data_IF_658670333941
#
_entry.id   IF_658670333941
#
_cell.length_a   1.000
_cell.length_b   1.000
_cell.length_c   1.000
_cell.angle_alpha   90.00
_cell.angle_beta   90.00
_cell.angle_gamma   90.00
#
_symmetry.space_group_name_H-M   'P 1'
#
loop_
_entity.id
_entity.type
_entity.pdbx_description
1 polymer ?
#
# COMPACT_ATOMS: atom_id res chain seq x y z
N UNK A 1 12.73 -4.06 -7.70
CA UNK A 1 12.96 -2.59 -7.32
C UNK A 1 12.44 -1.84 -7.72
N UNK A 2 11.65 -0.12 -6.65
CA UNK A 2 11.23 0.84 -7.59
C UNK A 2 12.27 1.91 -6.95
N UNK A 3 11.81 2.41 -8.12
CA UNK A 3 12.87 3.74 -8.57
C UNK A 3 12.01 5.00 -8.56
N UNK A 4 12.15 6.48 -8.08
CA UNK A 4 11.90 7.61 -8.02
C UNK A 4 12.91 7.83 -8.77
N UNK A 5 13.05 8.85 -10.14
CA UNK A 5 14.04 9.63 -10.43
C UNK A 5 13.99 11.27 -10.49
N UNK A 6 14.53 12.39 -9.72
CA UNK A 6 14.37 13.25 -10.24
C UNK A 6 13.22 14.32 -10.19
N UNK A 7 12.51 13.40 -9.21
CA UNK A 7 10.72 14.19 -8.56
C UNK A 7 10.67 15.32 -8.53
N UNK A 8 10.37 16.26 -9.15
CA UNK A 8 9.33 17.79 -8.58
C UNK A 8 8.30 17.50 -8.75
N UNK A 9 7.27 17.99 -7.71
CA UNK A 9 6.11 18.22 -7.42
C UNK A 9 5.60 19.78 -7.33
N UNK A 10 4.91 20.38 -7.21
CA UNK A 10 4.50 21.63 -7.05
C UNK A 10 3.33 22.16 -7.59
N UNK A 11 2.42 22.94 -6.68
CA UNK A 11 1.20 23.88 -6.77
C UNK A 11 1.54 25.34 -7.15
N UNK A 12 0.67 25.85 -7.26
CA UNK A 12 0.76 27.49 -7.80
C UNK A 12 1.60 28.37 -6.61
N UNK A 13 1.72 27.26 -5.14
CA UNK A 13 1.91 28.13 -4.02
C UNK A 13 3.37 27.83 -3.18
N UNK A 14 3.55 25.95 -3.95
CA UNK A 14 4.61 25.70 -3.03
C UNK A 14 5.18 24.68 -3.70
N UNK A 15 6.70 24.21 -3.90
CA UNK A 15 6.97 23.20 -4.23
C UNK A 15 6.93 21.99 -2.75
N UNK A 16 6.74 20.45 -3.00
CA UNK A 16 6.52 19.87 -2.18
C UNK A 16 7.62 19.09 -2.37
N UNK A 17 8.30 18.85 -3.47
CA UNK A 17 9.37 17.95 -3.65
C UNK A 17 10.30 18.06 -4.86
N UNK A 18 11.65 18.71 -4.43
CA UNK A 18 12.60 19.53 -5.63
C UNK A 18 13.66 17.93 -6.10
N UNK A 19 13.69 18.03 -7.40
CA UNK A 19 14.55 17.05 -7.76
C UNK A 19 15.05 15.72 -6.91
N UNK A 20 13.65 15.09 -5.72
CA UNK A 20 13.27 13.73 -5.41
C UNK A 20 14.13 12.79 -5.92
N UNK A 21 15.19 11.62 -5.70
CA UNK A 21 15.48 10.38 -5.90
C UNK A 21 15.56 9.60 -4.82
N UNK A 22 14.59 8.85 -4.89
CA UNK A 22 14.53 7.18 -4.42
C UNK A 22 14.86 5.97 -4.97
N UNK A 23 15.61 5.34 -4.88
CA UNK A 23 15.46 3.59 -4.86
C UNK A 23 14.69 2.85 -3.51
N UNK A 24 13.72 1.71 -3.89
CA UNK A 24 13.87 0.83 -2.77
C UNK A 24 13.80 -0.63 -3.51
N UNK A 25 14.80 -1.42 -3.01
CA UNK A 25 15.05 -3.12 -3.17
C UNK A 25 14.33 -3.63 -2.75
N UNK A 26 13.74 -5.09 -4.00
CA UNK A 26 12.76 -6.00 -3.06
C UNK A 26 13.01 -6.80 -2.24
N UNK A 27 11.92 -6.24 -1.01
CA UNK A 27 11.47 -6.64 0.34
C UNK A 27 12.10 -5.84 1.12
N UNK A 28 12.43 -4.58 0.65
CA UNK A 28 13.03 -3.44 1.03
C UNK A 28 12.07 -2.74 1.36
N UNK A 29 11.57 -2.23 3.06
CA UNK A 29 10.68 -1.20 3.61
C UNK A 29 11.49 0.02 3.41
N UNK A 30 11.46 1.54 2.85
CA UNK A 30 11.63 2.26 2.80
C UNK A 30 10.58 3.31 3.88
N UNK A 31 11.13 4.05 4.47
CA UNK A 31 9.83 4.82 5.36
C UNK A 31 10.12 6.12 5.10
N UNK A 32 9.04 6.56 4.51
CA UNK A 32 9.01 8.32 4.80
C UNK A 32 8.66 9.29 6.04
N UNK A 33 9.00 10.00 6.83
CA UNK A 33 8.55 9.75 7.53
C UNK A 33 8.59 11.84 7.76
N UNK A 34 7.92 12.69 8.55
CA UNK A 34 7.77 14.14 8.17
C UNK A 34 6.01 14.54 8.82
N UNK A 35 5.80 16.11 8.82
CA UNK A 35 5.20 16.89 9.45
C UNK A 35 3.45 16.20 8.65
N UNK A 36 2.80 16.49 9.19
CA UNK A 36 1.30 16.32 8.39
C UNK A 36 1.37 17.54 7.14
N UNK A 37 0.47 17.14 6.58
CA UNK A 37 1.22 18.76 4.94
C UNK A 37 2.08 18.14 4.15
N UNK A 38 3.41 17.43 4.54
CA UNK A 38 4.59 17.59 3.58
C UNK A 38 4.40 16.85 2.21
N UNK A 39 3.36 16.51 1.89
CA UNK A 39 3.00 16.05 0.20
C UNK A 39 3.58 14.85 0.72
N UNK A 40 3.35 13.80 1.41
CA UNK A 40 3.58 12.44 1.48
C UNK A 40 2.57 11.55 0.64
N UNK A 41 1.27 11.97 1.17
CA UNK A 41 0.19 10.99 0.06
C UNK A 41 0.09 11.99 -1.41
N UNK A 42 0.13 13.36 -1.53
CA UNK A 42 0.21 13.39 -2.96
C UNK A 42 1.60 12.98 -3.18
N UNK A 43 2.81 12.51 -2.88
CA UNK A 43 3.63 11.21 -3.60
C UNK A 43 3.05 10.27 -4.12
N UNK A 44 2.44 9.37 -2.94
CA UNK A 44 1.59 8.08 -2.99
C UNK A 44 0.43 8.36 -4.08
N UNK A 45 -0.05 9.45 -4.11
CA UNK A 45 -0.93 9.83 -5.46
C UNK A 45 -0.33 9.75 -6.72
N UNK A 46 0.81 10.56 -6.91
CA UNK A 46 1.25 10.53 -8.13
C UNK A 46 2.36 9.61 -8.63
N UNK A 47 2.32 8.65 -7.79
CA UNK A 47 2.87 7.37 -7.76
C UNK A 47 1.76 6.16 -8.35
N UNK A 48 0.53 6.32 -7.78
CA UNK A 48 -0.45 5.15 -8.62
C UNK A 48 -0.96 6.07 -9.67
N UNK A 49 -0.32 7.25 -9.97
CA UNK A 49 -1.46 7.79 -11.28
C UNK A 49 -2.36 8.43 -10.77
N UNK A 50 -2.78 9.05 -10.05
CA UNK A 50 -4.35 9.73 -9.31
C UNK A 50 -3.79 11.08 -8.79
N UNK A 51 -2.41 11.36 -9.15
CA UNK A 51 -2.47 13.30 -8.39
C UNK A 51 -3.25 14.03 -8.78
N UNK A 52 -3.63 15.13 -7.90
CA UNK A 52 -4.62 16.38 -8.34
C UNK A 52 -4.46 17.02 -8.91
N UNK A 53 -5.39 17.23 -9.64
CA UNK A 53 -4.58 18.33 -11.24
C UNK A 53 -4.44 19.87 -10.93
N UNK A 54 -4.51 20.18 -9.04
CA UNK A 54 -3.89 21.77 -8.63
C UNK A 54 -2.76 21.51 -8.44
N UNK A 55 -1.54 20.02 -9.14
CA UNK A 55 -0.04 19.84 -8.89
C UNK A 55 0.25 19.67 -10.27
N UNK A 56 1.07 19.91 -10.11
CA UNK A 56 2.43 19.44 -11.57
C UNK A 56 3.31 18.74 -11.44
N UNK A 57 3.56 17.84 -11.76
CA UNK A 57 4.66 16.49 -10.96
C UNK A 57 5.92 16.48 -12.31
N UNK A 58 6.90 16.68 -12.75
CA UNK A 58 8.30 16.09 -13.31
C UNK A 58 9.07 15.59 -12.71
N UNK A 59 9.21 14.16 -13.45
CA UNK A 59 10.31 13.55 -13.13
C UNK A 59 9.83 11.83 -13.49
N UNK A 60 10.95 10.67 -13.23
CA UNK A 60 10.64 9.62 -13.32
C UNK A 60 9.93 8.68 -12.69
N UNK A 61 9.12 7.34 -12.81
CA UNK A 61 8.94 6.51 -11.48
C UNK A 61 8.96 4.96 -12.90
N UNK A 62 9.74 4.16 -12.15
CA UNK A 62 10.04 3.10 -12.69
C UNK A 62 10.10 1.63 -11.90
N UNK A 63 9.59 0.80 -12.09
CA UNK A 63 9.40 -0.51 -11.43
C UNK A 63 10.08 -0.93 -11.96
N UNK A 64 11.33 -2.19 -11.70
CA UNK A 64 12.40 -2.91 -12.44
C UNK A 64 12.93 -1.94 -13.72
N UNK A 65 12.32 -2.63 -14.75
CA UNK A 65 12.87 -1.93 -16.11
C UNK A 65 11.55 -1.25 -16.84
N UNK A 66 10.30 -1.38 -16.24
CA UNK A 66 9.21 -0.52 -16.97
C UNK A 66 9.12 0.75 -16.15
N UNK A 67 8.67 1.46 -17.11
CA UNK A 67 8.48 3.34 -16.35
C UNK A 67 6.91 3.16 -16.45
N UNK A 68 6.44 3.84 -15.26
CA UNK A 68 4.93 4.00 -14.90
C UNK A 68 4.71 4.65 -14.60
N UNK A 69 5.30 6.08 -14.85
CA UNK A 69 4.99 7.60 -14.54
C UNK A 69 4.02 8.12 -15.43
N UNK A 70 4.00 7.04 -16.59
CA UNK A 70 3.45 7.84 -18.37
C UNK A 70 2.06 6.54 -18.44
N UNK A 71 2.06 5.46 -17.36
CA UNK A 71 1.00 4.44 -17.47
C UNK A 71 -0.09 5.49 -16.83
N UNK A 72 -1.61 4.45 -16.95
CA UNK A 72 -2.39 4.91 -16.33
C UNK A 72 -2.30 3.52 -14.98
N UNK A 73 -3.86 4.57 -14.00
CA UNK A 73 -3.23 3.54 -12.81
C UNK A 73 -3.47 1.72 -12.73
N UNK A 74 -4.56 1.46 -13.85
CA UNK A 74 -4.67 0.17 -14.12
C UNK A 74 -3.45 -0.93 -14.13
N UNK A 75 -2.53 -0.21 -14.85
CA UNK A 75 -1.25 -0.90 -15.83
C UNK A 75 0.16 -0.33 -14.95
N UNK A 76 -0.09 0.39 -13.69
CA UNK A 76 1.22 0.40 -12.79
C UNK A 76 1.49 -0.53 -12.45
N UNK A 77 0.78 -1.70 -12.03
CA UNK A 77 0.91 -2.88 -11.29
C UNK A 77 1.69 -1.88 -9.23
N UNK A 78 1.06 -1.39 -9.01
CA UNK A 78 1.38 -0.81 -7.86
C UNK A 78 -0.03 -1.16 -6.78
N UNK A 79 0.53 -1.37 -5.81
CA UNK A 79 -1.00 -1.52 -4.70
C UNK A 79 -0.72 -0.35 -3.68
N UNK A 80 -1.90 0.07 -3.35
CA UNK A 80 -1.17 1.00 -2.13
C UNK A 80 -2.93 0.61 -1.27
N UNK A 81 -2.28 0.41 0.06
CA UNK A 81 -3.38 0.55 1.28
C UNK A 81 -3.17 2.08 1.62
N UNK A 82 -4.22 2.10 2.05
CA UNK A 82 -5.31 3.24 2.46
C UNK A 82 -4.77 3.66 4.37
N UNK A 83 -4.70 4.58 4.87
CA UNK A 83 -5.21 4.79 6.43
C UNK A 83 -6.36 4.42 6.73
N UNK A 84 -7.66 4.42 5.77
CA UNK A 84 -8.74 3.30 6.08
C UNK A 84 -9.27 2.05 5.58
N UNK A 85 -9.04 1.37 5.87
CA UNK A 85 -9.39 0.12 5.28
C UNK A 85 -10.41 -0.11 3.67
N UNK A 86 -11.40 0.03 3.75
CA UNK A 86 -11.87 0.42 2.68
C UNK A 86 -12.73 -0.67 1.84
N UNK A 87 -12.99 -1.49 2.29
CA UNK A 87 -13.74 -2.48 2.01
C UNK A 87 -14.77 -2.05 1.72
N UNK A 88 -15.46 -2.81 0.92
CA UNK A 88 -16.61 -2.85 -0.12
C UNK A 88 -17.95 -2.82 0.77
N UNK A 89 -18.59 -2.22 1.62
CA UNK A 89 -19.21 -2.71 2.48
C UNK A 89 -20.65 -3.92 2.03
N UNK A 90 -20.74 -4.01 0.67
CA UNK A 90 -21.91 -4.20 -0.10
C UNK A 90 -21.70 -5.95 -0.44
N UNK A 91 -20.12 -5.95 -0.06
CA UNK A 91 -19.88 -7.05 -0.38
C UNK A 91 -19.24 -7.64 0.71
N UNK A 92 -19.10 -9.25 1.37
CA UNK A 92 -18.92 -10.12 2.10
C UNK A 92 -17.19 -9.78 1.77
N UNK A 93 -16.56 -11.02 3.13
CA UNK A 93 -15.78 -10.56 3.54
C UNK A 93 -14.79 -11.32 2.28
N UNK A 94 -15.00 -12.29 1.81
CA UNK A 94 -14.84 -13.50 0.45
C UNK A 94 -14.61 -12.74 -0.74
N UNK A 95 -15.95 -12.23 -0.92
CA UNK A 95 -15.90 -10.88 -2.20
C UNK A 95 -15.30 -10.01 -2.50
N UNK A 96 -14.99 -9.02 -1.36
CA UNK A 96 -13.84 -8.10 -1.30
C UNK A 96 -12.54 -8.66 -1.52
N UNK A 97 -11.75 -10.01 -1.03
CA UNK A 97 -10.56 -10.43 -1.79
C UNK A 97 -10.76 -11.33 -2.52
N UNK A 98 -12.22 -11.95 -3.37
CA UNK A 98 -12.33 -12.15 -4.46
C UNK A 98 -11.96 -11.33 -5.71
N UNK A 99 -12.56 -9.74 -5.46
CA UNK A 99 -12.29 -8.81 -5.84
C UNK A 99 -11.10 -8.49 -6.51
N UNK A 100 -9.69 -8.27 -5.57
CA UNK A 100 -8.87 -8.36 -6.18
C UNK A 100 -7.96 -9.41 -6.95
N UNK A 101 -8.40 -10.36 -7.02
CA UNK A 101 -7.79 -11.92 -7.78
C UNK A 101 -7.56 -11.89 -9.53
N UNK A 102 -6.49 -11.98 -9.46
CA UNK A 102 -5.99 -11.70 -11.45
C UNK A 102 -6.91 -12.42 -12.00
N UNK A 103 -7.13 -12.08 -13.24
CA UNK A 103 -7.57 -12.64 -14.41
C UNK A 103 -7.45 -14.24 -14.66
N UNK A 104 -6.19 -14.95 -14.08
CA UNK A 104 -5.30 -15.88 -14.21
C UNK A 104 -6.09 -17.57 -13.18
N UNK A 105 -7.03 -16.60 -12.30
CA UNK A 105 -7.83 -17.59 -11.23
C UNK A 105 -9.14 -17.30 -12.00
N UNK A 106 -9.41 -18.79 -12.81
CA UNK A 106 -10.92 -18.54 -13.31
C UNK A 106 -11.56 -19.73 -12.84
N UNK A 107 -13.37 -18.93 -12.87
CA UNK A 107 -14.07 -20.13 -11.99
C UNK A 107 -14.33 -20.03 -10.74
N UNK A 108 -15.77 -19.63 -10.20
CA UNK A 108 -16.02 -19.54 -8.97
C UNK A 108 -15.63 -20.57 -7.88
N UNK A 109 -15.16 -22.00 -8.28
CA UNK A 109 -14.68 -22.72 -7.25
C UNK A 109 -12.88 -22.12 -7.07
N UNK A 110 -12.14 -22.18 -8.50
CA UNK A 110 -10.49 -21.30 -8.07
C UNK A 110 -10.94 -20.79 -7.10
N UNK A 111 -11.52 -19.34 -7.35
CA UNK A 111 -11.29 -17.99 -6.55
C UNK A 111 -12.01 -18.72 -5.33
N UNK A 112 -13.51 -19.37 -5.20
CA UNK A 112 -13.36 -19.47 -3.63
C UNK A 112 -12.18 -19.90 -2.75
N UNK A 113 -11.72 -21.16 -3.41
CA UNK A 113 -10.32 -22.18 -2.87
C UNK A 113 -9.59 -21.07 -2.67
N UNK A 114 -9.29 -19.55 -3.29
CA UNK A 114 -7.81 -19.11 -3.28
C UNK A 114 -8.80 -18.50 -2.12
N UNK A 115 -9.65 -18.14 -1.97
CA UNK A 115 -9.91 -16.67 -1.05
C UNK A 115 -10.12 -17.97 0.51
N UNK A 116 -10.65 -18.65 0.65
CA UNK A 116 -11.00 -19.10 1.91
C UNK A 116 -9.36 -20.27 2.23
N UNK A 117 -8.57 -20.01 1.36
CA UNK A 117 -6.82 -20.69 1.78
C UNK A 117 -6.06 -19.14 2.46
N UNK A 118 -6.63 -17.89 1.76
CA UNK A 118 -5.94 -16.51 2.21
C UNK A 118 -6.64 -16.31 3.13
N UNK A 119 -7.85 -16.45 3.42
CA UNK A 119 -8.74 -16.22 5.04
C UNK A 119 -7.87 -17.18 5.95
N UNK A 120 -8.02 -18.70 6.27
CA UNK A 120 -7.06 -19.43 6.68
C UNK A 120 -5.69 -18.74 6.99
N UNK A 121 -5.04 -18.23 5.74
CA UNK A 121 -3.69 -17.95 6.47
C UNK A 121 -3.16 -16.35 7.72
N UNK A 122 -4.11 -15.92 7.48
CA UNK A 122 -4.45 -14.72 8.00
C UNK A 122 -5.30 -15.12 9.54
N UNK A 123 -5.46 -16.82 9.75
CA UNK A 123 -6.71 -16.80 11.09
C UNK A 123 -8.19 -16.48 10.98
N UNK A 124 -8.51 -16.13 9.53
CA UNK A 124 -10.10 -15.68 9.45
C UNK A 124 -10.26 -16.97 9.01
N UNK A 125 -10.21 -18.13 9.07
CA UNK A 125 -11.03 -19.44 8.80
C UNK A 125 -12.88 -19.22 9.01
N UNK A 126 -13.42 -19.69 8.06
CA UNK A 126 -14.49 -19.57 7.99
C UNK A 126 -15.26 -17.80 7.68
N UNK A 127 -14.73 -16.86 7.64
CA UNK A 127 -15.46 -15.46 7.36
C UNK A 127 -15.57 -15.27 6.06
N UNK A 128 -15.79 -16.26 4.98
CA UNK A 128 -16.06 -15.66 3.56
C UNK A 128 -17.36 -15.34 3.46
N UNK A 129 -18.14 -15.96 4.33
CA UNK A 129 -19.71 -15.12 4.24
C UNK A 129 -20.00 -13.69 5.17
N UNK A 130 -18.98 -13.44 5.95
CA UNK A 130 -19.54 -12.38 6.69
C UNK A 130 -19.12 -10.86 6.24
N UNK A 131 -20.33 -10.26 6.88
CA UNK A 131 -19.83 -8.83 6.40
C UNK A 131 -18.59 -8.21 7.19
N UNK A 132 -18.35 -7.16 6.11
CA UNK A 132 -17.23 -6.65 6.91
C UNK A 132 -17.57 -5.79 7.65
N UNK A 133 -18.58 -5.12 8.26
CA UNK A 133 -19.37 -4.52 9.24
C UNK A 133 -18.65 -5.18 10.77
N UNK A 134 -19.00 -6.65 10.74
CA UNK A 134 -19.11 -7.15 11.66
C UNK A 134 -17.29 -7.89 12.40
N UNK A 135 -15.98 -7.53 11.48
CA UNK A 135 -15.01 -7.37 11.95
C UNK A 135 -14.44 -6.61 13.11
N UNK A 136 -13.56 -6.74 13.97
CA UNK A 136 -12.81 -6.00 14.54
C UNK A 136 -11.84 -5.13 13.49
N UNK A 137 -11.40 -3.80 14.20
CA UNK A 137 -10.35 -2.87 13.29
C UNK A 137 -9.47 -3.73 12.87
N UNK A 138 -8.43 -4.81 13.58
CA UNK A 138 -7.59 -5.61 13.49
C UNK A 138 -7.64 -6.81 11.89
N UNK A 139 -9.26 -7.20 11.96
CA UNK A 139 -9.58 -8.37 11.14
C UNK A 139 -9.42 -7.22 9.59
N UNK A 140 -10.08 -6.42 10.11
CA UNK A 140 -10.43 -5.61 8.64
C UNK A 140 -9.28 -5.05 8.00
N UNK A 141 -8.08 -4.62 9.18
CA UNK A 141 -6.99 -4.36 8.40
C UNK A 141 -6.21 -5.22 7.52
N UNK A 142 -6.47 -6.63 7.94
CA UNK A 142 -6.00 -7.66 7.60
C UNK A 142 -6.21 -7.79 6.35
N UNK A 143 -8.11 -7.67 5.98
CA UNK A 143 -8.38 -8.30 4.95
C UNK A 143 -8.26 -7.11 3.78
N UNK A 144 -8.29 -6.10 4.06
CA UNK A 144 -7.65 -4.67 3.36
C UNK A 144 -6.25 -5.32 2.88
N UNK A 145 -5.45 -5.19 3.71
CA UNK A 145 -3.74 -5.64 3.28
C UNK A 145 -4.01 -6.61 2.51
N UNK A 146 -4.54 -7.86 2.72
CA UNK A 146 -4.70 -9.21 1.64
C UNK A 146 -5.38 -8.95 0.56
N UNK A 147 -6.46 -8.28 0.33
CA UNK A 147 -6.87 -7.43 -0.57
C UNK A 147 -5.76 -7.42 -1.57
N UNK A 148 -4.92 -5.95 -1.14
CA UNK A 148 -4.16 -4.99 -2.11
C UNK A 148 -3.03 -6.21 -2.19
N UNK A 149 -2.57 -7.13 -1.53
CA UNK A 149 -1.75 -7.96 -1.57
C UNK A 149 -2.17 -9.11 -3.01
N UNK A 150 -3.23 -9.70 -2.56
CA UNK A 150 -4.00 -10.46 -3.88
C UNK A 150 -4.06 -10.38 -5.25
N UNK A 151 -3.79 -9.06 -5.44
CA UNK A 151 -3.97 -8.15 -7.00
C UNK A 151 -2.33 -8.80 -7.40
N UNK A 152 -1.66 -9.15 -6.06
CA UNK A 152 -0.27 -9.23 -7.23
C UNK A 152 0.77 -8.23 -7.56
N UNK A 153 0.66 -6.91 -6.59
CA UNK A 153 1.71 -5.89 -6.92
C UNK A 153 2.98 -6.25 -7.22
N UNK A 154 3.46 -5.30 -7.74
CA UNK A 154 4.87 -4.99 -8.12
C UNK A 154 5.52 -4.34 -7.40
N UNK A 155 4.66 -3.05 -6.31
CA UNK A 155 4.99 -2.60 -5.09
C UNK A 155 4.53 -2.49 -4.56
N UNK A 156 4.41 -1.89 -2.86
CA UNK A 156 3.58 -1.59 -2.27
C UNK A 156 3.48 -0.08 -1.57
N UNK A 157 2.67 0.82 -1.73
CA UNK A 157 2.57 1.92 -1.02
C UNK A 157 1.82 1.76 0.15
N UNK A 158 2.38 2.09 1.31
CA UNK A 158 1.66 1.98 2.97
C UNK A 158 0.83 3.49 3.20
N UNK A 159 -0.24 4.12 3.26
CA UNK A 159 -0.63 5.62 3.65
C UNK A 159 -1.03 5.08 5.45
N UNK A 160 -0.16 5.27 6.11
CA UNK A 160 -0.60 5.58 7.60
C UNK A 160 -1.18 4.11 8.06
N UNK A 161 -0.94 3.59 7.77
CA UNK A 161 -1.75 1.80 8.00
C UNK A 161 -1.94 1.68 9.49
N UNK A 162 -1.23 2.18 9.89
CA UNK A 162 -0.97 1.92 12.15
C UNK A 162 -1.80 2.66 12.16
N UNK A 163 -2.18 3.91 12.16
CA UNK A 163 -2.53 5.06 12.30
C UNK A 163 -3.80 5.06 13.35
N UNK A 164 -5.15 4.09 12.79
CA UNK A 164 -6.32 3.72 13.69
C UNK A 164 -6.20 2.35 14.48
N UNK A 165 -5.36 2.15 15.01
CA UNK A 165 -5.37 1.07 15.31
C UNK A 165 -4.89 1.20 17.01
N UNK A 166 -5.76 0.63 18.05
CA UNK A 166 -4.82 0.57 19.52
C UNK A 166 -3.49 0.06 19.66
N UNK A 167 -2.56 0.08 20.22
CA UNK A 167 -0.98 -0.14 20.76
C UNK A 167 -0.67 -1.67 20.80
N UNK A 168 -1.71 -2.27 20.91
CA UNK A 168 -1.92 -3.61 21.24
C UNK A 168 -2.00 -4.25 19.49
N UNK A 169 -3.70 -4.28 18.78
CA UNK A 169 -3.31 -4.50 17.46
C UNK A 169 -2.00 -3.65 16.50
N UNK A 170 -2.24 -2.32 16.74
CA UNK A 170 -0.73 -2.03 15.98
C UNK A 170 0.26 -2.26 16.13
N UNK A 171 0.66 -2.98 17.05
CA UNK A 171 2.28 -3.81 17.06
C UNK A 171 1.91 -5.22 16.24
N UNK A 172 1.06 -5.65 16.67
CA UNK A 172 0.48 -7.38 15.99
C UNK A 172 -0.13 -7.16 14.66
N UNK A 173 -0.82 -5.89 14.08
CA UNK A 173 -0.85 -5.86 12.70
C UNK A 173 0.56 -5.14 12.02
N UNK A 174 1.60 -4.64 11.99
CA UNK A 174 2.57 -4.27 11.99
C UNK A 174 3.76 -5.15 11.80
N UNK A 175 3.63 -6.41 12.67
CA UNK A 175 4.71 -7.47 12.21
C UNK A 175 3.61 -8.57 11.55
N UNK A 176 2.54 -8.52 11.16
CA UNK A 176 2.04 -9.01 10.32
C UNK A 176 2.09 -8.71 8.63
N UNK A 177 2.32 -6.98 8.61
CA UNK A 177 2.73 -6.48 7.35
C UNK A 177 3.76 -6.92 6.89
N UNK A 178 4.48 -6.55 8.28
CA UNK A 178 6.17 -6.73 7.55
C UNK A 178 6.41 -7.96 7.00
N UNK A 179 6.06 -9.26 7.89
CA UNK A 179 6.23 -10.44 7.57
C UNK A 179 5.82 -10.65 5.65
N UNK A 180 4.60 -10.17 5.43
CA UNK A 180 3.90 -10.17 3.84
C UNK A 180 4.93 -9.64 3.29
N UNK A 181 5.69 -8.69 3.17
CA UNK A 181 6.27 -8.04 2.61
C UNK A 181 7.62 -8.92 2.29
N UNK A 182 8.32 -9.35 3.31
CA UNK A 182 9.63 -9.98 3.39
C UNK A 182 9.12 -11.58 2.73
N UNK A 183 8.32 -12.10 2.78
CA UNK A 183 7.98 -13.15 2.42
C UNK A 183 7.49 -13.03 0.63
N UNK A 184 6.75 -11.85 0.54
CA UNK A 184 6.58 -11.61 -0.90
C UNK A 184 7.72 -10.54 -1.51
N UNK A 185 8.73 -10.23 -1.36
CA UNK A 185 10.01 -9.52 -1.67
C UNK A 185 9.27 -8.17 -2.26
N UNK A 186 8.42 -7.49 -1.86
CA UNK A 186 7.92 -6.71 -2.65
C UNK A 186 8.70 -5.60 -1.86
N UNK A 187 9.08 -4.30 -3.14
CA UNK A 187 9.60 -3.40 -2.94
C UNK A 187 8.33 -2.57 -2.13
N UNK A 188 8.68 -1.61 -0.63
CA UNK A 188 7.59 -1.21 -0.06
C UNK A 188 8.36 0.23 0.37
N UNK A 189 7.41 1.28 0.19
CA UNK A 189 7.18 2.96 0.59
C UNK A 189 6.42 2.86 1.54
N UNK A 190 6.61 2.71 2.61
CA UNK A 190 6.12 3.10 3.62
C UNK A 190 5.96 4.52 4.44
N UNK A 191 4.86 5.22 4.38
CA UNK A 191 4.48 6.69 4.85
C UNK A 191 3.69 6.67 5.79
N UNK A 192 4.46 7.40 7.04
CA UNK A 192 3.91 7.56 8.65
C UNK A 192 4.36 8.95 9.19
N UNK A 193 3.84 9.27 10.35
CA UNK A 193 4.51 10.28 10.80
C UNK A 193 4.91 9.60 12.85
N UNK A 194 4.91 8.48 13.03
CA UNK A 194 5.23 7.84 13.74
C UNK A 194 6.23 6.94 13.83
N UNK A 195 7.50 7.23 14.35
CA UNK A 195 8.61 6.63 14.46
C UNK A 195 9.12 4.93 14.89
N UNK A 196 7.86 4.87 15.77
CA UNK A 196 7.90 3.37 15.97
C UNK A 196 7.36 2.53 14.62
N UNK A 197 7.10 3.37 13.20
CA UNK A 197 6.64 2.04 13.03
C UNK A 197 7.23 1.88 11.55
N UNK A 198 8.70 2.26 11.92
CA UNK A 198 9.86 2.11 10.82
C UNK A 198 10.46 0.96 11.30
N UNK A 199 10.77 -0.14 10.81
CA UNK A 199 11.21 -1.28 11.13
C UNK A 199 12.55 -1.54 11.40
N UNK A 200 12.79 -2.74 12.49
CA UNK A 200 13.97 -2.51 13.16
C UNK A 200 15.17 -2.33 11.88
N UNK A 201 15.91 -1.55 11.86
CA UNK A 201 17.16 -1.77 10.82
C UNK A 201 16.64 -1.38 9.68
N UNK A 202 15.54 -0.93 9.08
CA UNK A 202 14.83 -0.69 8.24
C UNK A 202 15.04 1.23 7.48
N UNK A 203 15.08 1.23 6.72
CA UNK A 203 15.82 2.80 6.37
C UNK A 203 14.63 3.80 6.35
N UNK A 204 14.76 5.03 6.79
CA UNK A 204 14.15 6.17 6.69
C UNK A 204 14.39 7.26 6.55
N UNK A 205 13.37 8.09 5.84
CA UNK A 205 14.12 9.11 5.24
C UNK A 205 12.36 10.55 5.54
N UNK A 206 13.18 11.27 6.25
CA UNK A 206 13.07 12.43 6.45
C UNK A 206 12.47 13.70 5.40
N UNK A 207 11.01 13.93 5.44
CA UNK A 207 10.58 15.19 4.30
C UNK A 207 10.58 15.83 5.03
N UNK A 208 11.59 17.25 5.56
CA UNK A 208 11.22 18.21 5.62
C UNK A 208 10.89 19.14 4.56
N UNK A 209 9.66 20.22 5.50
CA UNK A 209 9.22 20.96 4.39
C UNK A 209 10.37 22.20 3.30
N UNK A 210 9.76 21.89 2.34
CA UNK A 210 10.91 22.56 1.43
C UNK A 210 10.71 24.59 1.46
#
# INVERSE_FOLDING_TARGET
MLNIKNLTISNAEKSLFSAMSLAVEEGEVVTLTGVSGSGKSTLLNWMIGDLDPSFSATGELWLNSLRCDTLPTESRHIGLLFQDDLLFPHLSVGQNLAFALPAKFRGAKARRQRVEQTLSDIGLHGFHDRDPATLSGGQRARVSLMRTLLAEPRALLLDEPFSKLDAVLRTQFRAFVFEQIERQKIPTLLVTHDPADVPQGGRAIEISDC
#
